data_IF_086866965490
#
_entry.id   IF_086866965490
#
_cell.length_a   1.000
_cell.length_b   1.000
_cell.length_c   1.000
_cell.angle_alpha   90.00
_cell.angle_beta   90.00
_cell.angle_gamma   90.00
#
_symmetry.space_group_name_H-M   'P 1'
#
loop_
_entity.id
_entity.type
_entity.pdbx_description
1 polymer ?
#
# COMPACT_ATOMS: atom_id res chain seq x y z
N UNK A 1 26.63 -8.64 -21.62
CA UNK A 1 25.74 -7.56 -20.77
C UNK A 1 24.87 -7.24 -21.49
N UNK A 2 23.03 -7.13 -21.34
CA UNK A 2 22.24 -6.17 -21.77
C UNK A 2 22.12 -5.47 -21.22
N UNK A 3 22.82 -3.84 -21.71
CA UNK A 3 22.86 -2.74 -20.82
C UNK A 3 21.09 -1.90 -20.73
N UNK A 4 20.85 -1.94 -19.67
CA UNK A 4 19.71 -1.07 -19.69
C UNK A 4 20.20 0.05 -19.29
N UNK A 5 19.06 0.89 -19.36
CA UNK A 5 19.39 2.66 -18.68
C UNK A 5 19.20 3.13 -17.59
N UNK A 6 17.82 2.33 -17.60
CA UNK A 6 17.32 2.32 -15.74
C UNK A 6 16.60 1.28 -15.23
N UNK A 7 16.96 0.54 -13.99
CA UNK A 7 15.85 -0.42 -13.71
C UNK A 7 15.34 -0.09 -12.35
N UNK A 8 14.39 -0.15 -12.06
CA UNK A 8 13.30 -0.09 -10.89
C UNK A 8 13.77 -1.66 -9.82
N UNK A 9 13.85 -1.13 -8.63
CA UNK A 9 13.78 -2.01 -7.25
C UNK A 9 12.89 -1.25 -6.65
N UNK A 10 11.54 -2.42 -6.26
CA UNK A 10 10.81 -2.21 -5.56
C UNK A 10 10.18 -2.97 -4.13
N UNK A 11 10.83 -1.95 -3.05
CA UNK A 11 10.47 -2.20 -1.77
C UNK A 11 9.43 -2.67 -1.66
N UNK A 12 8.93 -4.35 -1.48
CA UNK A 12 7.65 -4.90 -1.15
C UNK A 12 7.71 -5.19 -0.03
N UNK A 13 8.50 -5.02 1.01
CA UNK A 13 8.41 -6.41 2.25
C UNK A 13 8.36 -5.83 3.47
N UNK A 14 7.90 -4.84 3.80
CA UNK A 14 7.21 -4.12 5.02
C UNK A 14 5.92 -4.58 5.52
N UNK A 15 5.86 -5.08 7.01
CA UNK A 15 4.72 -5.73 7.43
C UNK A 15 3.93 -4.72 7.54
N UNK A 16 3.71 -3.60 7.07
CA UNK A 16 2.01 -3.02 7.52
C UNK A 16 1.43 -2.97 8.70
N UNK A 17 2.31 -3.14 10.11
CA UNK A 17 1.66 -3.11 10.99
C UNK A 17 0.57 -2.29 11.83
N UNK A 18 0.81 -1.27 11.00
CA UNK A 18 -0.04 -0.25 11.43
C UNK A 18 -1.67 -0.38 10.73
N UNK A 19 -1.93 -1.25 10.11
CA UNK A 19 -3.05 -1.83 9.16
C UNK A 19 -3.97 -2.52 10.20
N UNK A 20 -3.02 -2.60 11.13
CA UNK A 20 -4.18 -4.04 12.24
C UNK A 20 -4.56 -5.30 11.31
N UNK A 21 -5.33 -5.54 11.83
CA UNK A 21 -5.68 -6.84 10.77
C UNK A 21 -5.88 -7.21 9.82
N UNK A 22 -6.10 -6.50 8.84
CA UNK A 22 -5.40 -6.36 7.18
C UNK A 22 -4.45 -6.64 6.84
N UNK A 23 -3.57 -6.63 7.67
CA UNK A 23 -2.23 -6.91 7.00
C UNK A 23 -1.81 -8.02 7.75
N UNK A 24 -2.77 -9.12 8.68
CA UNK A 24 -2.57 -9.73 9.62
C UNK A 24 -2.15 -11.15 8.62
N UNK A 25 -2.56 -11.54 7.68
CA UNK A 25 -2.27 -12.49 6.49
C UNK A 25 -1.83 -12.11 5.18
N UNK A 26 -1.51 -10.67 4.92
CA UNK A 26 -1.03 -10.05 3.38
C UNK A 26 0.06 -9.07 3.57
N UNK A 27 0.65 -9.10 2.90
CA UNK A 27 2.01 -7.97 2.81
C UNK A 27 0.61 -6.66 2.29
N UNK A 28 1.41 -5.39 3.06
CA UNK A 28 1.15 -4.14 2.86
C UNK A 28 0.59 -3.83 1.49
N UNK A 29 1.50 -4.21 0.23
CA UNK A 29 1.46 -3.66 -0.87
C UNK A 29 0.45 -4.96 -1.51
N UNK A 30 -0.04 -6.18 -1.04
CA UNK A 30 -1.00 -7.06 -1.73
C UNK A 30 -2.46 -6.63 -1.47
N UNK A 31 -2.90 -5.87 -0.29
CA UNK A 31 -3.95 -5.15 0.60
C UNK A 31 -4.68 -4.43 -1.44
N UNK A 32 -5.94 -4.87 -1.10
CA UNK A 32 -7.00 -4.21 -2.26
C UNK A 32 -7.28 -2.68 -2.25
N UNK A 33 -7.36 -1.87 -3.32
CA UNK A 33 -7.62 -0.39 -3.26
C UNK A 33 -8.45 -0.44 -4.48
N UNK A 34 -9.53 0.48 -4.25
CA UNK A 34 -10.19 1.44 -5.08
C UNK A 34 -11.31 0.18 -6.30
N UNK A 35 -11.55 -0.98 -5.02
CA UNK A 35 -12.63 -2.34 -5.38
C UNK A 35 -12.05 -2.95 -6.40
N UNK A 36 -10.84 -2.93 -7.20
CA UNK A 36 -10.22 -3.25 -8.55
C UNK A 36 -8.77 -3.77 -7.89
N UNK A 37 -8.20 -3.16 -7.61
CA UNK A 37 -6.57 -2.47 -7.24
C UNK A 37 -6.26 -3.33 -6.03
N UNK A 38 -4.68 -3.89 -6.51
CA UNK A 38 -4.29 -3.51 -5.58
C UNK A 38 -3.03 -2.48 -5.43
N UNK A 39 -2.38 -2.07 -4.16
CA UNK A 39 -0.95 -1.21 -3.86
C UNK A 39 0.05 -1.18 -4.59
N UNK A 40 0.45 -2.06 -4.89
CA UNK A 40 1.47 -2.52 -5.44
C UNK A 40 1.07 -2.20 -6.99
N UNK A 41 -0.03 -2.10 -7.58
CA UNK A 41 -0.67 -2.11 -9.26
C UNK A 41 0.18 -0.48 -9.63
N UNK A 42 -0.08 0.38 -8.31
CA UNK A 42 0.30 1.82 -8.81
C UNK A 42 2.18 1.74 -9.04
N UNK A 43 3.29 1.27 -8.42
CA UNK A 43 4.17 1.71 -9.04
C UNK A 43 4.46 0.36 -9.94
N UNK A 44 4.50 -0.39 -10.15
CA UNK A 44 4.33 -1.19 -10.85
C UNK A 44 3.95 -0.34 -12.74
N UNK A 45 2.65 -0.09 -12.60
CA UNK A 45 1.60 0.63 -13.66
C UNK A 45 2.69 1.73 -13.80
N UNK A 46 3.19 2.94 -13.27
CA UNK A 46 4.21 3.95 -13.13
C UNK A 46 5.24 3.25 -13.80
N UNK A 47 6.09 2.08 -13.44
CA UNK A 47 7.40 2.00 -14.11
C UNK A 47 6.78 1.73 -15.42
N UNK A 48 5.99 0.71 -16.33
CA UNK A 48 5.26 0.55 -17.74
C UNK A 48 5.02 1.86 -18.35
N UNK A 49 4.39 2.75 -17.92
CA UNK A 49 4.23 3.77 -18.33
C UNK A 49 5.66 5.05 -18.74
N UNK A 50 6.05 4.79 -17.61
CA UNK A 50 7.44 5.56 -17.91
C UNK A 50 8.25 4.78 -18.93
N UNK A 51 8.28 3.82 -19.00
CA UNK A 51 9.15 2.78 -20.19
C UNK A 51 10.29 2.43 -19.24
N UNK A 52 9.94 1.76 -17.99
CA UNK A 52 10.98 1.12 -17.36
C UNK A 52 10.42 -0.61 -17.36
N UNK A 53 10.95 -0.87 -18.04
CA UNK A 53 10.78 -2.63 -18.20
C UNK A 53 11.50 -3.52 -17.80
N UNK A 54 12.51 -3.42 -16.69
CA UNK A 54 13.18 -4.06 -15.84
C UNK A 54 12.74 -3.41 -14.54
N UNK A 55 12.24 -4.55 -13.77
CA UNK A 55 11.65 -4.63 -11.95
C UNK A 55 11.63 -5.61 -11.47
N UNK A 56 12.51 -5.21 -10.08
CA UNK A 56 12.76 -6.42 -9.08
C UNK A 56 11.90 -5.60 -8.39
N UNK A 57 11.35 -6.87 -7.15
CA UNK A 57 10.70 -6.48 -6.52
C UNK A 57 11.11 -7.11 -4.89
N UNK A 58 11.22 -6.50 -4.76
CA UNK A 58 11.74 -7.49 -3.24
C UNK A 58 10.40 -7.36 -2.24
N UNK A 59 10.33 -8.94 -1.55
CA UNK A 59 8.98 -9.49 -0.69
C UNK A 59 10.22 -10.00 0.30
N UNK A 60 9.53 -10.05 1.30
CA UNK A 60 10.05 -10.34 2.48
C UNK A 60 8.66 -10.98 3.50
N UNK A 61 7.91 -10.35 4.04
CA UNK A 61 6.94 -10.45 4.79
C UNK A 61 5.24 -11.12 4.11
N UNK A 62 4.53 -12.63 4.37
CA UNK A 62 3.33 -12.78 3.83
C UNK A 62 3.73 -12.88 1.98
N UNK A 63 4.77 -13.31 1.74
CA UNK A 63 4.91 -13.49 0.27
C UNK A 63 3.75 -13.70 -0.40
N UNK A 64 3.35 -15.08 -0.33
CA UNK A 64 2.33 -15.58 -0.86
C UNK A 64 1.27 -15.10 -2.28
N UNK A 65 0.49 -13.86 -1.88
CA UNK A 65 -0.48 -13.67 -2.24
C UNK A 65 -0.07 -12.34 -3.21
N UNK A 66 0.98 -11.34 -2.87
CA UNK A 66 1.55 -10.95 -3.28
C UNK A 66 2.54 -11.74 -4.82
N UNK A 67 2.96 -12.29 -4.41
CA UNK A 67 3.73 -12.99 -5.49
C UNK A 67 3.15 -13.83 -6.28
N UNK A 68 1.51 -14.60 -5.96
CA UNK A 68 0.49 -14.65 -6.99
C UNK A 68 -0.16 -13.50 -7.54
N UNK A 69 -0.35 -12.55 -7.10
CA UNK A 69 -0.80 -11.27 -7.68
C UNK A 69 0.40 -10.81 -9.08
N UNK A 70 1.31 -10.99 -8.68
CA UNK A 70 2.27 -9.81 -9.89
C UNK A 70 2.31 -11.17 -10.77
N UNK A 71 2.19 -12.15 -10.37
CA UNK A 71 2.65 -13.57 -11.29
C UNK A 71 3.85 -13.26 -11.93
N UNK A 72 3.75 -13.37 -13.30
CA UNK A 72 5.00 -13.00 -14.22
C UNK A 72 5.42 -11.94 -14.75
N UNK A 73 3.81 -11.05 -14.71
CA UNK A 73 4.14 -9.69 -14.93
C UNK A 73 3.34 -9.38 -15.87
N UNK A 74 2.34 -10.33 -16.46
CA UNK A 74 1.49 -10.10 -17.51
C UNK A 74 0.38 -8.72 -17.91
N UNK A 75 0.47 -8.36 -16.88
CA UNK A 75 -0.62 -7.22 -16.73
C UNK A 75 -0.26 -5.96 -16.43
N UNK A 76 1.26 -6.21 -16.67
CA UNK A 76 1.69 -4.52 -16.77
C UNK A 76 3.09 -4.67 -17.96
N UNK A 77 2.96 -5.92 -18.91
CA UNK A 77 3.52 -6.31 -19.71
C UNK A 77 5.14 -6.17 -19.59
N UNK A 78 5.12 -6.62 -18.23
CA UNK A 78 6.47 -6.87 -17.71
C UNK A 78 6.49 -8.52 -17.90
N UNK A 79 6.39 -9.80 -18.40
CA UNK A 79 6.50 -11.33 -18.72
C UNK A 79 7.54 -11.01 -20.06
N UNK A 80 8.66 -10.47 -19.92
CA UNK A 80 9.72 -10.31 -20.85
C UNK A 80 10.72 -11.26 -20.79
N UNK A 81 11.50 -11.74 -22.14
CA UNK A 81 12.44 -12.67 -21.72
C UNK A 81 13.74 -11.87 -21.71
N UNK A 82 13.67 -11.02 -21.38
CA UNK A 82 14.78 -9.81 -20.95
C UNK A 82 14.26 -8.84 -20.57
N UNK A 83 14.61 -8.46 -19.03
CA UNK A 83 13.95 -8.13 -18.21
C UNK A 83 13.14 -8.42 -17.48
N UNK A 84 11.80 -7.53 -17.66
CA UNK A 84 10.52 -7.85 -17.36
C UNK A 84 10.42 -7.85 -15.53
N UNK A 85 9.39 -8.08 -15.16
CA UNK A 85 9.33 -8.28 -13.35
C UNK A 85 10.21 -9.42 -12.82
N UNK A 86 10.87 -9.56 -11.92
CA UNK A 86 11.60 -10.52 -10.91
C UNK A 86 11.24 -10.35 -9.91
N UNK A 87 10.40 -11.34 -8.83
CA UNK A 87 10.30 -11.12 -7.65
C UNK A 87 11.55 -11.81 -7.21
N UNK A 88 12.32 -10.95 -5.76
CA UNK A 88 13.59 -11.66 -5.09
C UNK A 88 12.97 -11.23 -3.72
N UNK A 89 12.75 -12.93 -3.17
CA UNK A 89 12.80 -13.03 -1.79
C UNK A 89 13.95 -12.27 -1.11
N UNK A 90 14.51 -12.75 0.18
CA UNK A 90 15.75 -13.33 0.77
C UNK A 90 15.61 -14.33 0.71
N UNK A 91 17.63 -14.52 0.63
CA UNK A 91 17.69 -16.04 0.45
C UNK A 91 19.19 -16.66 1.12
N UNK A 92 18.91 -17.64 1.73
CA UNK A 92 20.13 -18.18 2.31
C UNK A 92 21.11 -18.62 1.67
N UNK A 93 22.47 -18.12 2.19
CA UNK A 93 24.00 -17.59 1.35
C UNK A 93 24.72 -18.73 2.75
N UNK A 94 25.72 -19.61 1.71
CA UNK A 94 26.32 -20.59 2.35
C UNK A 94 26.53 -20.78 4.03
N UNK A 95 26.81 -19.66 4.57
CA UNK A 95 27.05 -19.26 5.82
C UNK A 95 26.60 -18.40 6.95
N UNK A 96 25.17 -17.81 5.72
CA UNK A 96 24.22 -16.89 7.19
C UNK A 96 22.64 -16.90 6.01
N UNK A 97 21.80 -17.47 7.12
CA UNK A 97 20.06 -17.20 6.47
C UNK A 97 20.00 -16.18 6.86
N UNK A 98 19.86 -14.51 6.35
CA UNK A 98 19.73 -13.31 6.60
C UNK A 98 18.47 -12.99 6.05
N UNK A 99 17.41 -12.69 6.77
CA UNK A 99 16.35 -12.00 6.27
C UNK A 99 16.94 -10.17 6.00
N UNK A 100 16.04 -9.77 5.35
CA UNK A 100 16.39 -8.07 4.90
C UNK A 100 16.26 -7.21 5.89
N UNK A 101 17.47 -6.86 6.49
CA UNK A 101 17.55 -6.20 8.16
C UNK A 101 17.28 -4.52 7.71
N UNK A 102 16.68 -4.43 6.93
CA UNK A 102 16.28 -2.35 6.70
C UNK A 102 16.45 -2.45 4.83
N UNK A 103 15.96 -1.48 4.69
CA UNK A 103 15.68 -0.96 3.21
C UNK A 103 16.63 -1.46 2.30
N UNK A 104 17.92 -0.31 2.12
CA UNK A 104 18.90 -0.56 1.79
C UNK A 104 19.79 -2.07 2.05
N UNK A 105 19.70 -2.57 2.87
CA UNK A 105 20.19 -4.17 2.84
C UNK A 105 20.14 -5.03 1.91
N UNK A 106 18.51 -5.07 1.99
CA UNK A 106 17.65 -5.92 0.42
C UNK A 106 18.16 -5.74 -0.59
N UNK A 107 18.20 -4.22 -1.27
CA UNK A 107 18.68 -3.67 -2.05
C UNK A 107 20.30 -4.31 -2.47
N UNK A 108 21.33 -4.20 -1.27
CA UNK A 108 22.40 -4.35 -0.81
C UNK A 108 22.73 -6.41 -1.16
N UNK A 109 21.64 -7.27 -0.81
CA UNK A 109 21.47 -8.48 -0.89
C UNK A 109 21.28 -9.23 -2.39
N UNK A 110 20.66 -8.21 -3.15
CA UNK A 110 20.46 -8.41 -4.69
C UNK A 110 21.07 -7.48 -5.96
N UNK A 111 22.22 -6.81 -5.27
CA UNK A 111 23.16 -6.55 -6.14
C UNK A 111 23.82 -7.58 -7.31
N UNK A 112 24.06 -8.34 -7.70
CA UNK A 112 24.05 -9.50 -8.47
C UNK A 112 22.81 -8.86 -9.28
N UNK A 113 21.54 -9.20 -9.32
CA UNK A 113 20.66 -8.90 -10.24
C UNK A 113 20.58 -7.91 -10.68
N UNK A 114 21.61 -6.57 -10.25
CA UNK A 114 21.31 -5.24 -10.87
C UNK A 114 22.83 -5.09 -11.62
N UNK A 115 23.74 -5.88 -11.22
CA UNK A 115 24.89 -6.19 -11.95
C UNK A 115 24.45 -6.88 -12.91
N UNK A 116 23.62 -7.46 -13.57
CA UNK A 116 23.10 -8.20 -14.55
C UNK A 116 22.86 -7.28 -15.89
N UNK A 117 22.10 -6.42 -15.44
CA UNK A 117 21.54 -5.34 -16.59
C UNK A 117 22.86 -3.89 -16.30
N UNK A 118 23.98 -3.56 -15.77
CA UNK A 118 24.62 -3.05 -15.78
C UNK A 118 24.04 -1.64 -16.43
N UNK A 119 22.93 -1.24 -15.09
CA UNK A 119 22.20 0.16 -15.16
C UNK A 119 23.17 1.31 -15.42
N UNK A 120 22.74 2.55 -16.03
CA UNK A 120 23.10 4.00 -15.80
C UNK A 120 22.78 4.49 -14.81
N UNK A 121 21.36 3.91 -14.34
CA UNK A 121 20.50 4.44 -12.99
C UNK A 121 19.88 3.61 -12.62
N UNK A 122 19.09 3.79 -10.99
CA UNK A 122 18.53 2.55 -10.42
C UNK A 122 17.43 3.81 -9.81
N UNK A 123 16.13 3.30 -9.72
CA UNK A 123 15.38 3.75 -9.51
C UNK A 123 14.87 3.42 -8.49
N UNK A 124 14.84 3.80 -7.19
CA UNK A 124 14.44 2.69 -6.05
C UNK A 124 12.71 3.49 -5.50
N UNK A 125 12.14 1.89 -5.17
CA UNK A 125 10.58 2.87 -5.08
C UNK A 125 10.04 1.83 -3.75
N UNK A 126 9.74 2.72 -3.25
CA UNK A 126 8.12 2.04 -2.29
C UNK A 126 7.29 1.31 -2.72
N UNK A 127 7.05 0.26 -2.11
CA UNK A 127 5.21 -0.43 -2.48
C UNK A 127 4.19 -0.35 -2.07
N UNK A 128 4.05 0.53 -1.41
CA UNK A 128 3.18 0.74 -0.45
C UNK A 128 2.49 1.89 -0.60
N UNK A 129 2.66 2.81 -1.81
CA UNK A 129 1.89 4.13 -1.64
C UNK A 129 1.42 4.33 -3.28
N UNK A 130 -0.04 5.03 -2.83
CA UNK A 130 -0.93 5.19 -3.91
C UNK A 130 -1.07 6.73 -4.70
N UNK A 131 0.10 6.70 -6.11
CA UNK A 131 -0.08 7.76 -7.09
C UNK A 131 0.20 7.08 -8.28
N UNK A 132 0.59 8.29 -9.34
CA UNK A 132 0.37 8.52 -10.48
C UNK A 132 1.95 9.31 -10.89
N UNK A 133 3.00 8.58 -11.45
CA UNK A 133 4.35 9.25 -11.68
C UNK A 133 5.39 9.06 -12.66
N UNK A 134 5.70 9.78 -13.61
CA UNK A 134 6.20 9.53 -14.72
C UNK A 134 7.93 9.76 -14.57
N UNK A 135 8.18 8.58 -14.33
CA UNK A 135 9.22 8.56 -13.64
C UNK A 135 10.62 8.76 -14.39
N UNK A 136 10.17 9.09 -16.35
CA UNK A 136 11.01 9.75 -16.77
C UNK A 136 11.26 11.15 -17.17
N UNK A 137 10.17 12.16 -16.48
CA UNK A 137 10.56 13.38 -16.12
C UNK A 137 11.16 13.37 -15.11
N UNK A 138 11.49 12.56 -13.70
CA UNK A 138 12.50 12.67 -12.83
C UNK A 138 13.70 12.58 -13.36
N UNK A 139 13.85 11.55 -14.37
CA UNK A 139 15.03 11.38 -14.92
C UNK A 139 15.53 12.07 -16.08
N UNK A 140 14.76 13.00 -16.39
CA UNK A 140 15.23 13.80 -17.46
C UNK A 140 15.59 14.98 -16.11
N UNK A 141 14.98 15.25 -15.10
CA UNK A 141 15.44 15.97 -13.75
C UNK A 141 16.84 15.83 -12.99
N UNK A 142 17.07 14.61 -13.45
CA UNK A 142 18.01 14.15 -12.66
C UNK A 142 19.52 14.48 -13.29
N UNK A 143 19.05 14.13 -14.66
CA UNK A 143 20.33 14.51 -15.62
C UNK A 143 20.63 15.91 -15.93
N UNK A 144 19.42 16.78 -16.34
CA UNK A 144 19.74 18.37 -16.17
C UNK A 144 20.36 18.81 -15.14
N UNK A 145 19.89 17.96 -13.93
CA UNK A 145 21.16 18.65 -12.50
C UNK A 145 22.49 17.97 -12.40
N UNK A 146 22.74 17.49 -13.28
CA UNK A 146 23.80 16.22 -13.11
C UNK A 146 23.67 15.37 -11.81
N UNK A 147 23.21 14.78 -11.01
CA UNK A 147 22.52 14.86 -10.00
C UNK A 147 23.35 13.89 -9.67
N UNK A 148 23.71 12.77 -8.77
CA UNK A 148 24.21 11.91 -7.91
C UNK A 148 23.32 10.81 -7.35
N UNK A 149 22.19 11.96 -6.71
CA UNK A 149 21.15 11.40 -6.52
C UNK A 149 19.75 12.63 -6.36
N UNK A 150 18.35 11.98 -6.43
CA UNK A 150 17.32 12.73 -7.09
C UNK A 150 16.07 11.95 -6.28
N UNK A 151 15.35 12.80 -4.95
CA UNK A 151 14.83 12.54 -4.35
C UNK A 151 13.35 12.89 -4.67
N UNK A 152 12.41 12.20 -4.98
CA UNK A 152 10.83 12.83 -5.08
C UNK A 152 10.47 13.69 -3.43
N UNK A 153 10.18 14.63 -3.62
CA UNK A 153 9.23 14.96 -2.16
C UNK A 153 8.31 15.98 -2.58
N UNK A 154 7.34 16.24 -1.42
CA UNK A 154 6.12 16.89 -1.81
C UNK A 154 5.86 17.79 -0.32
N UNK A 155 5.28 18.51 -0.69
CA UNK A 155 5.16 19.60 0.73
C UNK A 155 3.52 18.74 1.28
N UNK A 156 3.93 18.65 2.48
CA UNK A 156 2.94 17.88 3.30
C UNK A 156 2.37 18.63 4.60
N UNK A 157 1.35 18.75 5.58
CA UNK A 157 0.80 19.52 6.23
C UNK A 157 1.98 18.83 7.86
N UNK A 158 2.38 19.85 8.50
CA UNK A 158 3.71 20.39 9.48
C UNK A 158 3.48 19.20 10.21
N UNK A 159 2.46 18.98 10.62
CA UNK A 159 1.44 18.05 11.87
C UNK A 159 2.36 16.77 11.39
N UNK A 160 2.18 16.40 9.60
CA UNK A 160 2.13 14.77 9.79
C UNK A 160 3.95 15.08 9.39
N UNK A 161 4.59 15.75 8.82
CA UNK A 161 6.26 15.98 8.90
C UNK A 161 6.93 14.78 9.20
N UNK A 162 6.23 14.86 10.52
CA UNK A 162 7.24 13.91 11.85
C UNK A 162 7.25 12.53 11.52
N UNK A 163 6.43 12.05 10.48
CA UNK A 163 6.39 10.83 9.82
C UNK A 163 7.08 10.51 8.52
N UNK A 164 7.63 11.05 8.12
CA UNK A 164 8.41 11.31 7.14
C UNK A 164 10.04 11.81 6.93
N UNK A 165 11.05 11.36 5.77
CA UNK A 165 12.07 12.18 5.91
C UNK A 165 11.89 13.22 5.14
N UNK A 166 12.35 14.30 6.14
CA UNK A 166 12.43 15.33 5.56
C UNK A 166 13.34 16.28 4.95
N UNK A 167 13.25 16.79 3.72
CA UNK A 167 14.20 17.37 3.22
C UNK A 167 14.45 19.14 3.12
N UNK A 168 15.38 19.67 3.28
CA UNK A 168 15.96 21.16 3.39
C UNK A 168 16.15 21.36 2.15
N UNK A 169 16.02 22.45 1.27
CA UNK A 169 16.68 22.95 -0.17
C UNK A 169 17.16 24.01 -0.07
N UNK A 170 18.15 24.33 -1.12
CA UNK A 170 18.64 25.87 -1.57
C UNK A 170 17.57 26.28 -2.64
N UNK A 171 17.63 27.28 -3.00
CA UNK A 171 17.07 27.91 -4.31
C UNK A 171 16.54 27.42 -5.62
N UNK A 172 17.88 26.35 -5.52
CA UNK A 172 18.48 25.42 -6.94
C UNK A 172 17.89 23.80 -6.28
N UNK A 173 16.83 23.72 -5.54
CA UNK A 173 16.52 22.54 -5.36
C UNK A 173 17.82 21.29 -4.76
N UNK A 174 18.91 21.43 -4.15
CA UNK A 174 19.91 21.05 -3.99
C UNK A 174 19.63 20.70 -2.75
N UNK A 175 19.39 19.58 -1.67
CA UNK A 175 19.13 19.20 -0.56
C UNK A 175 20.58 19.45 0.00
N UNK A 176 20.15 20.52 1.37
CA UNK A 176 21.40 20.78 2.08
C UNK A 176 20.90 20.46 3.22
N UNK A 177 19.92 19.88 3.99
CA UNK A 177 19.90 19.31 4.91
C UNK A 177 18.59 17.54 4.37
N UNK A 178 19.00 16.38 5.34
CA UNK A 178 17.95 15.66 5.36
C UNK A 178 18.38 14.79 6.92
N UNK A 179 16.46 14.97 7.70
CA UNK A 179 16.38 14.34 8.23
C UNK A 179 15.35 13.59 8.36
N UNK A 180 15.70 11.88 9.05
CA UNK A 180 14.53 10.83 8.82
C UNK A 180 13.25 11.11 9.91
N UNK A 181 12.20 11.17 9.77
CA UNK A 181 11.46 11.50 10.71
C UNK A 181 11.75 12.18 12.23
N UNK A 182 12.22 13.35 11.33
CA UNK A 182 12.49 14.53 12.95
C UNK A 182 11.01 14.53 13.55
N UNK A 183 11.52 14.71 14.98
CA UNK A 183 10.60 14.96 16.01
C UNK A 183 10.17 16.16 15.89
N UNK A 184 10.99 17.10 15.49
CA UNK A 184 10.35 18.90 15.07
C UNK A 184 11.33 18.94 13.86
N UNK A 185 10.37 18.80 12.95
CA UNK A 185 10.69 19.10 11.46
C UNK A 185 10.87 20.47 11.11
N UNK A 186 11.87 20.64 10.22
CA UNK A 186 12.59 22.02 10.06
C UNK A 186 11.76 22.71 8.63
N UNK A 187 11.10 21.87 7.88
CA UNK A 187 10.68 22.01 6.72
C UNK A 187 9.35 21.19 6.73
N UNK A 188 8.55 21.44 6.01
CA UNK A 188 7.47 20.11 5.54
C UNK A 188 7.24 20.03 3.95
N UNK A 189 8.62 19.60 3.40
CA UNK A 189 9.13 18.81 1.85
C UNK A 189 9.47 17.94 2.76
N UNK A 190 8.43 16.69 2.18
CA UNK A 190 8.56 14.98 2.90
C UNK A 190 8.95 14.39 1.54
N UNK A 191 10.18 13.72 2.27
CA UNK A 191 10.56 12.34 0.92
C UNK A 191 9.23 11.48 0.54
N UNK A 192 9.12 10.80 -0.39
CA UNK A 192 8.24 10.08 -0.86
C UNK A 192 8.75 8.60 -0.97
N UNK A 193 9.46 8.50 -0.40
CA UNK A 193 10.73 7.11 -0.61
C UNK A 193 11.15 6.90 -2.05
N UNK A 194 11.04 7.88 -3.03
CA UNK A 194 11.35 7.53 -4.72
C UNK A 194 13.15 7.92 -4.55
N UNK A 195 13.50 7.42 -5.22
CA UNK A 195 15.16 7.80 -5.90
C UNK A 195 15.54 7.74 -6.97
N UNK A 196 16.22 8.39 -7.52
CA UNK A 196 16.97 7.82 -8.83
C UNK A 196 18.40 7.90 -7.87
N UNK A 197 19.21 7.01 -8.25
CA UNK A 197 20.52 7.14 -8.20
C UNK A 197 21.20 6.67 -9.64
N UNK A 198 22.46 7.44 -9.07
CA UNK A 198 23.48 6.85 -10.29
C UNK A 198 24.16 5.12 -10.06
N UNK A 199 23.89 4.76 -10.96
CA UNK A 199 24.50 3.07 -10.42
C UNK A 199 25.84 3.42 -9.58
N UNK A 200 26.89 3.45 -9.99
CA UNK A 200 27.72 3.82 -9.44
C UNK A 200 27.89 4.56 -7.71
N UNK A 201 27.47 5.38 -7.94
CA UNK A 201 27.10 5.90 -6.48
C UNK A 201 26.67 5.20 -5.63
N UNK A 202 25.49 4.34 -5.71
CA UNK A 202 24.54 3.65 -4.91
C UNK A 202 25.51 2.09 -4.66
N UNK A 203 26.18 1.40 -5.96
CA UNK A 203 27.03 0.56 -5.91
C UNK A 203 27.99 0.57 -4.33
N UNK A 204 28.87 2.13 -4.48
CA UNK A 204 29.80 2.19 -3.72
C UNK A 204 28.98 2.45 -2.02
N UNK A 205 27.75 3.23 -1.92
CA UNK A 205 27.70 3.39 -0.73
C UNK A 205 27.09 1.71 -0.40
N UNK A 206 26.45 1.07 -1.32
CA UNK A 206 25.93 -0.15 -0.19
C UNK A 206 27.04 -0.64 0.26
N UNK A 207 28.30 -1.09 -0.94
CA UNK A 207 28.92 -1.96 -0.48
C UNK A 207 30.27 -1.03 0.84
N UNK A 208 30.26 -0.35 1.05
CA UNK A 208 30.59 1.01 2.45
C UNK A 208 30.01 0.61 3.59
N UNK A 209 28.61 0.60 3.66
CA UNK A 209 27.73 0.33 4.64
C UNK A 209 27.04 -1.12 4.53
N UNK A 210 27.64 -1.85 4.01
CA UNK A 210 27.26 -3.61 4.07
C UNK A 210 27.80 -3.81 5.37
N UNK A 211 28.43 -3.87 6.18
CA UNK A 211 28.15 -4.03 8.05
C UNK A 211 27.18 -3.52 8.94
N UNK A 212 27.09 -2.19 8.17
CA UNK A 212 25.68 -1.34 9.05
C UNK A 212 24.53 -2.70 9.49
N UNK A 213 24.36 -2.42 10.96
CA UNK A 213 22.84 -3.26 11.19
C UNK A 213 21.85 -2.35 10.82
N UNK A 214 20.42 -2.79 10.42
CA UNK A 214 19.49 -2.14 9.83
C UNK A 214 19.40 -1.45 8.91
N UNK A 215 20.20 -1.47 7.86
CA UNK A 215 20.64 -0.22 6.76
C UNK A 215 19.52 -0.04 5.96
N UNK A 216 19.42 0.72 6.46
CA UNK A 216 18.24 2.00 5.97
C UNK A 216 18.25 3.29 4.74
N UNK A 217 18.13 3.37 3.91
CA UNK A 217 17.89 4.80 3.08
C UNK A 217 18.18 6.04 4.04
N UNK A 218 17.25 6.57 4.52
CA UNK A 218 16.95 7.29 4.97
C UNK A 218 18.21 7.28 5.92
N UNK A 219 17.90 6.76 6.59
CA UNK A 219 19.08 6.44 8.38
C UNK A 219 20.44 6.73 7.35
N UNK A 220 20.51 5.58 6.85
CA UNK A 220 22.03 5.87 6.73
C UNK A 220 22.71 6.20 5.14
N UNK A 221 22.25 5.42 3.75
CA UNK A 221 22.82 5.67 2.67
C UNK A 221 22.79 6.99 1.89
N UNK A 222 21.35 7.77 2.07
CA UNK A 222 21.22 9.22 2.05
C UNK A 222 22.52 9.99 3.06
N UNK A 223 22.40 10.01 4.18
CA UNK A 223 23.54 10.68 5.38
C UNK A 223 24.59 10.49 4.78
N UNK A 224 25.15 9.35 4.40
CA UNK A 224 26.15 8.71 3.58
C UNK A 224 27.11 9.40 2.60
N UNK A 225 26.02 9.73 1.77
CA UNK A 225 26.35 10.29 0.16
C UNK A 225 26.22 11.86 0.74
N UNK A 226 25.42 12.26 1.42
CA UNK A 226 25.55 13.98 1.62
C UNK A 226 26.96 14.43 2.25
N UNK A 227 27.41 13.13 3.36
CA UNK A 227 28.07 13.77 3.55
C UNK A 227 30.08 13.51 2.83
N UNK A 228 29.46 12.78 2.31
CA UNK A 228 30.66 12.48 1.10
C UNK A 228 30.97 13.20 -0.30
N UNK A 229 29.49 14.54 -0.20
CA UNK A 229 29.34 15.36 -0.88
C UNK A 229 29.02 15.48 -2.22
N UNK A 230 28.06 13.82 -2.54
CA UNK A 230 27.38 13.52 -3.73
C UNK A 230 26.06 14.70 -3.74
N UNK A 231 26.05 15.15 -4.94
CA UNK A 231 24.90 16.27 -5.74
C UNK A 231 23.70 15.55 -5.33
N UNK A 232 22.85 15.61 -4.25
CA UNK A 232 21.80 15.44 -4.17
C UNK A 232 20.72 16.31 -3.83
N UNK A 233 19.56 15.81 -5.09
CA UNK A 233 18.79 16.99 -5.32
C UNK A 233 17.14 16.68 -5.02
N UNK A 234 15.92 17.68 -4.50
CA UNK A 234 14.69 17.24 -4.62
C UNK A 234 14.09 17.45 -6.05
N UNK A 235 13.17 16.72 -6.25
CA UNK A 235 12.37 16.72 -7.43
C UNK A 235 11.10 16.88 -6.63
N UNK A 236 10.48 18.34 -7.26
CA UNK A 236 9.48 18.58 -6.37
C UNK A 236 7.91 17.79 -6.93
N UNK A 237 7.25 17.02 -6.57
CA UNK A 237 5.91 16.65 -7.29
C UNK A 237 4.69 17.43 -6.44
N UNK A 238 3.89 17.69 -7.70
CA UNK A 238 2.88 18.29 -7.20
C UNK A 238 1.46 17.73 -7.76
N UNK A 239 1.15 16.60 -7.63
CA UNK A 239 0.59 15.80 -7.85
C UNK A 239 -0.49 14.88 -7.02
N UNK A 240 -1.21 14.43 -7.18
CA UNK A 240 -2.17 13.49 -5.63
C UNK A 240 -0.82 11.90 -5.43
N UNK A 241 -0.59 11.92 -4.22
CA UNK A 241 0.41 11.09 -3.47
C UNK A 241 -0.40 10.75 -2.15
N UNK A 242 -0.58 9.56 -1.68
CA UNK A 242 -0.85 8.92 -0.58
C UNK A 242 -0.59 8.12 -0.03
N UNK A 243 0.17 8.00 1.24
CA UNK A 243 0.61 6.96 2.28
C UNK A 243 -0.47 6.04 3.15
N UNK A 244 -0.96 5.11 2.58
CA UNK A 244 -2.24 4.51 3.02
C UNK A 244 -1.81 3.43 4.51
N UNK A 245 -0.87 4.13 4.88
CA UNK A 245 0.01 3.80 6.06
C UNK A 245 -1.05 3.21 7.61
N UNK A 246 -1.93 3.86 7.53
CA UNK A 246 -2.93 3.81 8.53
C UNK A 246 -4.55 3.68 8.01
N UNK A 247 -5.44 2.87 9.37
CA UNK A 247 -6.58 2.83 8.78
C UNK A 247 -7.42 4.30 8.17
N UNK A 248 -7.09 4.84 9.03
CA UNK A 248 -7.94 6.11 8.41
C UNK A 248 -7.44 6.67 6.83
N UNK A 249 -6.05 6.82 6.71
CA UNK A 249 -5.43 6.79 5.55
C UNK A 249 -5.81 6.06 4.31
N UNK A 250 -6.06 4.86 4.60
CA UNK A 250 -6.59 3.74 3.75
C UNK A 250 -7.54 4.07 3.32
N UNK A 251 -9.00 4.40 4.50
CA UNK A 251 -10.38 4.50 4.42
C UNK A 251 -10.32 5.87 3.38
N UNK A 252 -10.12 7.10 4.24
CA UNK A 252 -9.76 8.27 3.17
C UNK A 252 -9.65 8.14 1.74
N UNK A 253 -8.20 7.60 1.55
CA UNK A 253 -7.73 7.62 -0.02
C UNK A 253 -9.22 6.67 -1.13
N UNK A 254 -9.45 5.80 -0.39
CA UNK A 254 -10.98 5.03 -1.18
C UNK A 254 -11.93 6.22 -0.78
N UNK A 255 -12.19 6.45 -0.11
CA UNK A 255 -13.68 7.51 -0.42
C UNK A 255 -13.01 8.69 -1.05
N UNK A 256 -12.00 9.20 -1.12
CA UNK A 256 -11.44 10.21 -2.33
C UNK A 256 -12.05 10.20 -3.82
N UNK A 257 -11.82 8.84 -4.10
CA UNK A 257 -12.00 8.27 -5.60
C UNK A 257 -13.72 7.89 -5.62
N UNK A 258 -14.32 7.96 -4.72
CA UNK A 258 -15.89 7.98 -5.27
C UNK A 258 -16.85 9.60 -5.68
N UNK A 259 -16.04 10.61 -5.55
CA UNK A 259 -16.75 11.41 -5.83
C UNK A 259 -16.91 11.78 -7.42
N UNK A 260 -17.69 12.65 -7.81
CA UNK A 260 -17.70 12.83 -9.43
C UNK A 260 -16.75 13.24 -9.97
N UNK A 261 -15.87 13.62 -9.54
CA UNK A 261 -14.57 14.68 -9.70
C UNK A 261 -13.57 13.86 -8.78
N UNK A 262 -13.18 12.74 -9.02
CA UNK A 262 -12.42 12.20 -8.16
C UNK A 262 -10.43 13.25 -8.25
N UNK A 263 -10.15 13.59 -6.91
CA UNK A 263 -8.97 14.32 -6.74
C UNK A 263 -7.74 13.19 -7.89
N UNK A 264 -8.22 12.16 -7.72
CA UNK A 264 -7.33 10.85 -8.04
C UNK A 264 -8.60 10.05 -8.99
N UNK A 265 -8.02 10.39 -10.38
CA UNK A 265 -8.91 9.77 -11.41
C UNK A 265 -7.94 8.20 -11.61
N UNK A 266 -8.18 7.11 -11.31
CA UNK A 266 -8.16 5.62 -11.76
C UNK A 266 -8.52 5.05 -13.18
N UNK A 267 -9.03 6.14 -13.77
CA UNK A 267 -9.67 5.62 -14.62
C UNK A 267 -9.12 6.78 -16.19
N UNK A 268 -8.06 7.18 -15.83
CA UNK A 268 -7.49 7.93 -16.63
C UNK A 268 -7.17 7.44 -17.96
N UNK A 269 -7.20 8.02 -19.51
CA UNK A 269 -7.52 6.95 -20.46
C UNK A 269 -5.47 7.26 -20.95
N UNK A 270 -4.77 8.00 -20.00
CA UNK A 270 -3.32 8.61 -20.62
C UNK A 270 -2.22 8.30 -19.77
N UNK A 271 -2.72 7.62 -18.63
CA UNK A 271 -1.75 7.30 -17.73
C UNK A 271 -2.82 5.61 -16.28
N UNK A 272 -2.58 4.73 -16.95
CA UNK A 272 -3.64 3.51 -16.86
C UNK A 272 -2.84 3.13 -15.85
N UNK A 273 -3.67 2.62 -14.66
CA UNK A 273 -3.08 1.50 -13.80
C UNK A 273 -3.90 0.63 -13.95
N UNK A 274 -2.83 -0.65 -14.46
CA UNK A 274 -2.90 -2.07 -14.80
C UNK A 274 -3.20 -2.91 -13.64
N UNK A 275 -3.62 -3.24 -13.40
CA UNK A 275 -3.78 -5.23 -12.29
C UNK A 275 -4.02 -6.03 -13.31
N UNK A 276 -4.07 -6.96 -11.96
CA UNK A 276 -4.70 -8.46 -12.53
C UNK A 276 -6.12 -8.61 -12.03
N UNK A 277 -6.63 -9.19 -13.46
CA UNK A 277 -8.05 -9.04 -13.26
C UNK A 277 -8.02 -10.72 -13.82
N UNK A 278 -8.73 -11.57 -13.25
CA UNK A 278 -9.87 -12.48 -13.37
C UNK A 278 -11.05 -12.10 -13.83
N UNK A 279 -11.07 -13.62 -14.81
CA UNK A 279 -12.44 -13.50 -15.55
C UNK A 279 -14.14 -14.04 -14.69
N UNK A 280 -14.44 -12.48 -14.39
CA UNK A 280 -15.64 -12.88 -13.53
C UNK A 280 -16.48 -11.79 -14.60
N UNK A 281 -18.11 -12.45 -14.09
CA UNK A 281 -19.11 -11.93 -14.95
C UNK A 281 -19.72 -10.18 -14.68
N UNK A 282 -19.85 -9.60 -14.79
CA UNK A 282 -20.38 -7.91 -14.95
C UNK A 282 -21.26 -8.25 -14.24
N UNK A 283 -21.71 -7.10 -13.00
CA UNK A 283 -21.91 -6.95 -11.68
C UNK A 283 -23.78 -6.99 -12.15
N UNK A 284 -24.46 -7.94 -10.77
CA UNK A 284 -26.03 -8.20 -11.04
C UNK A 284 -26.17 -7.01 -10.50
N UNK A 285 -27.28 -6.54 -10.14
CA UNK A 285 -28.09 -5.17 -9.57
C UNK A 285 -29.42 -5.56 -9.86
N UNK A 286 -30.22 -6.30 -8.79
CA UNK A 286 -31.16 -6.58 -8.51
C UNK A 286 -32.29 -5.76 -8.14
N UNK A 287 -33.82 -6.20 -8.41
CA UNK A 287 -34.66 -4.76 -8.36
C UNK A 287 -34.90 -4.74 -7.03
N UNK A 288 -35.36 -3.38 -7.24
CA UNK A 288 -35.77 -2.04 -5.71
C UNK A 288 -34.44 -2.02 -4.49
N UNK A 289 -33.04 -2.39 -5.32
CA UNK A 289 -31.58 -1.45 -4.81
C UNK A 289 -31.57 -0.50 -5.12
N UNK A 290 -30.41 0.47 -3.90
CA UNK A 290 -30.28 1.35 -4.24
C UNK A 290 -28.87 2.08 -4.13
N UNK A 291 -28.31 2.81 -5.09
CA UNK A 291 -26.86 2.33 -4.87
C UNK A 291 -26.81 4.02 -5.50
N UNK A 292 -25.89 4.80 -4.19
CA UNK A 292 -25.00 6.01 -4.16
C UNK A 292 -23.75 5.90 -4.17
N UNK A 293 -23.64 7.03 -4.85
CA UNK A 293 -22.16 7.81 -4.61
C UNK A 293 -21.16 6.52 -4.30
N UNK A 294 -20.70 5.63 -5.18
CA UNK A 294 -20.16 4.53 -5.03
C UNK A 294 -19.79 3.63 -6.25
N UNK A 295 -18.60 2.98 -5.94
CA UNK A 295 -17.37 2.09 -6.53
C UNK A 295 -17.93 0.69 -6.82
N UNK A 296 -18.49 0.20 -7.56
CA UNK A 296 -18.89 -1.44 -7.61
C UNK A 296 -17.87 -2.16 -8.36
N UNK A 297 -17.58 -3.32 -8.00
CA UNK A 297 -16.45 -4.58 -8.68
C UNK A 297 -17.20 -5.01 -9.41
N UNK A 298 -16.45 -5.95 -10.31
CA UNK A 298 -16.70 -6.45 -11.40
C UNK A 298 -17.46 -8.09 -10.41
N UNK A 299 -17.96 -8.62 -10.91
CA UNK A 299 -18.84 -9.76 -10.32
C UNK A 299 -19.49 -10.06 -9.06
N UNK A 300 -20.21 -8.53 -8.52
CA UNK A 300 -20.90 -8.05 -7.41
C UNK A 300 -22.13 -8.44 -7.70
N UNK A 301 -22.98 -8.78 -6.49
CA UNK A 301 -24.61 -9.04 -6.72
C UNK A 301 -24.91 -8.32 -6.03
N UNK A 302 -25.87 -7.17 -6.04
CA UNK A 302 -26.07 -6.44 -4.92
C UNK A 302 -28.14 -6.33 -5.13
N UNK A 303 -28.41 -7.11 -3.73
CA UNK A 303 -29.63 -6.95 -3.81
C UNK A 303 -30.40 -5.92 -2.39
N UNK A 304 -29.24 -5.09 -2.15
CA UNK A 304 -29.54 -4.36 -0.74
C UNK A 304 -29.12 -2.89 -1.34
N UNK A 305 -28.50 -2.13 -0.28
CA UNK A 305 -28.80 -0.73 -0.21
C UNK A 305 -27.12 -0.23 -0.31
N UNK A 306 -26.94 0.23 -0.99
CA UNK A 306 -24.97 1.23 -1.24
C UNK A 306 -25.13 2.46 -0.96
N UNK A 307 -24.39 2.92 -0.09
CA UNK A 307 -24.37 4.58 0.10
C UNK A 307 -22.56 4.83 0.41
N UNK A 308 -22.28 6.03 -0.11
CA UNK A 308 -20.34 6.58 -0.15
C UNK A 308 -20.05 5.44 -0.07
N UNK A 309 -19.56 4.17 -0.90
CA UNK A 309 -19.04 2.75 -0.12
C UNK A 309 -18.13 2.70 -1.63
N UNK A 310 -16.86 1.77 -1.33
CA UNK A 310 -16.22 1.22 -2.39
C UNK A 310 -15.87 -0.43 -2.34
N UNK A 311 -16.76 -0.96 -3.40
CA UNK A 311 -17.36 -2.81 -3.08
C UNK A 311 -16.38 -3.19 -4.34
N UNK A 312 -15.21 -4.26 -3.39
CA UNK A 312 -14.38 -5.00 -4.25
C UNK A 312 -15.45 -6.44 -5.11
N UNK A 313 -14.65 -6.73 -5.74
CA UNK A 313 -14.92 -7.77 -7.21
C UNK A 313 -15.79 -8.80 -6.47
N UNK A 314 -17.28 -9.56 -6.87
CA UNK A 314 -17.34 -11.00 -6.46
C UNK A 314 -18.24 -10.69 -5.04
N UNK A 315 -18.54 -9.52 -4.73
CA UNK A 315 -19.50 -9.33 -3.29
C UNK A 315 -20.68 -9.60 -3.43
N UNK A 316 -21.23 -10.50 -2.12
CA UNK A 316 -22.56 -10.60 -2.29
C UNK A 316 -22.95 -9.43 -0.55
N UNK A 317 -24.18 -8.46 -1.84
CA UNK A 317 -25.03 -7.71 -0.61
C UNK A 317 -26.28 -7.96 -0.72
N UNK A 318 -26.80 -8.99 0.50
CA UNK A 318 -27.88 -9.82 0.49
C UNK A 318 -28.97 -8.68 0.42
N UNK A 319 -30.55 -9.51 0.83
CA UNK A 319 -31.46 -8.32 0.52
C UNK A 319 -32.00 -8.21 1.87
N UNK A 320 -32.33 -6.58 1.97
CA UNK A 320 -32.20 -5.54 3.24
C UNK A 320 -31.22 -5.14 4.02
N UNK A 321 -30.21 -5.59 3.34
CA UNK A 321 -28.69 -5.45 3.94
C UNK A 321 -28.28 -3.86 3.24
N UNK A 322 -27.78 -3.17 4.39
CA UNK A 322 -27.41 -1.23 4.43
C UNK A 322 -25.74 -0.99 4.66
N UNK A 323 -25.07 -0.91 3.20
CA UNK A 323 -23.80 -0.70 3.59
C UNK A 323 -23.45 0.91 3.30
N UNK A 324 -22.56 1.69 3.98
CA UNK A 324 -22.41 3.11 4.17
C UNK A 324 -20.99 3.41 4.78
N UNK A 325 -20.29 4.34 4.04
CA UNK A 325 -19.40 4.86 4.15
C UNK A 325 -18.45 3.48 4.57
N UNK A 326 -18.25 2.59 3.40
CA UNK A 326 -17.65 1.44 3.93
C UNK A 326 -16.77 0.83 2.32
N UNK A 327 -15.82 0.31 3.18
CA UNK A 327 -15.12 -0.53 1.96
C UNK A 327 -14.91 -2.09 2.28
N UNK A 328 -15.97 -2.69 1.25
CA UNK A 328 -16.17 -4.03 1.54
C UNK A 328 -14.85 -4.94 0.29
N UNK A 329 -13.85 -5.32 0.83
CA UNK A 329 -12.83 -6.07 -0.31
C UNK A 329 -13.49 -7.47 -0.89
N UNK A 330 -13.00 -7.73 -1.91
CA UNK A 330 -13.33 -9.20 -3.04
C UNK A 330 -13.61 -10.08 -2.02
N UNK A 331 -14.85 -10.81 -2.87
CA UNK A 331 -15.48 -12.25 -2.45
C UNK A 331 -16.05 -12.23 -1.18
N UNK A 332 -16.46 -10.61 -0.57
CA UNK A 332 -17.11 -10.79 0.98
C UNK A 332 -18.23 -11.00 1.10
N UNK A 333 -19.43 -11.87 1.73
CA UNK A 333 -20.79 -11.94 1.73
C UNK A 333 -20.99 -10.71 3.10
N UNK A 334 -22.03 -10.10 2.89
CA UNK A 334 -22.85 -9.17 3.32
C UNK A 334 -24.32 -9.66 3.66
N UNK A 335 -25.03 -10.32 4.95
CA UNK A 335 -26.20 -10.96 5.37
C UNK A 335 -27.16 -10.34 4.84
N UNK A 336 -28.36 -10.58 4.85
CA UNK A 336 -29.59 -9.97 5.18
C UNK A 336 -30.12 -9.01 6.27
N UNK A 337 -30.70 -7.95 6.00
CA UNK A 337 -30.59 -6.99 7.04
C UNK A 337 -29.43 -6.55 7.69
N UNK A 338 -28.95 -6.86 7.14
CA UNK A 338 -27.36 -6.45 8.28
C UNK A 338 -27.33 -4.74 7.61
N UNK A 339 -26.41 -4.40 8.31
CA UNK A 339 -26.29 -2.60 8.41
C UNK A 339 -24.80 -2.57 8.58
N UNK A 340 -23.81 -2.32 7.41
CA UNK A 340 -22.53 -1.94 7.68
C UNK A 340 -22.52 -0.19 7.84
N UNK A 341 -22.02 0.16 8.85
CA UNK A 341 -21.46 1.84 8.86
C UNK A 341 -20.03 1.69 9.29
N UNK A 342 -19.13 3.05 7.99
CA UNK A 342 -17.75 3.06 8.44
C UNK A 342 -17.01 2.22 8.62
N UNK A 343 -16.93 0.95 8.16
CA UNK A 343 -16.23 -0.26 7.75
C UNK A 343 -15.16 -0.27 7.00
N UNK A 344 -14.00 -1.15 7.23
CA UNK A 344 -13.32 -1.79 6.64
C UNK A 344 -13.46 -3.43 6.98
N UNK A 345 -13.94 -3.94 5.49
CA UNK A 345 -14.57 -5.52 5.68
C UNK A 345 -13.03 -6.15 4.28
N UNK A 346 -12.49 -6.95 5.07
CA UNK A 346 -11.37 -7.50 4.49
C UNK A 346 -11.52 -8.26 3.19
N UNK A 347 -10.86 -9.29 2.64
CA UNK A 347 -11.41 -10.24 1.58
C UNK A 347 -11.81 -11.57 2.07
N UNK A 348 -12.77 -11.91 1.85
CA UNK A 348 -13.14 -13.40 1.65
C UNK A 348 -13.79 -13.48 3.31
N UNK A 349 -14.51 -12.29 3.97
CA UNK A 349 -15.30 -11.69 4.55
C UNK A 349 -16.68 -12.59 4.73
N UNK A 350 -17.19 -13.09 5.74
CA UNK A 350 -18.62 -13.79 5.90
C UNK A 350 -18.98 -12.89 6.75
N UNK A 351 -20.57 -11.85 6.79
CA UNK A 351 -20.83 -11.22 7.85
C UNK A 351 -22.26 -11.85 7.75
N UNK A 352 -22.59 -12.32 8.65
CA UNK A 352 -24.18 -13.49 8.86
C UNK A 352 -25.40 -12.01 8.63
N UNK A 353 -26.39 -12.83 9.24
CA UNK A 353 -27.75 -12.29 8.87
C UNK A 353 -27.79 -11.24 10.18
N UNK A 354 -28.70 -10.00 9.93
CA UNK A 354 -28.96 -9.12 11.04
C UNK A 354 -28.06 -8.46 11.86
N UNK A 355 -26.78 -8.43 11.25
CA UNK A 355 -25.79 -7.39 12.15
C UNK A 355 -25.98 -6.37 11.88
N UNK A 356 -25.13 -5.42 13.15
CA UNK A 356 -24.94 -4.35 13.19
C UNK A 356 -23.50 -3.70 13.74
N UNK A 357 -23.01 -3.40 12.51
CA UNK A 357 -21.58 -2.71 12.49
C UNK A 357 -21.67 -1.32 12.48
N UNK A 358 -20.30 -1.23 13.44
CA UNK A 358 -19.99 0.31 13.83
C UNK A 358 -21.13 1.22 14.48
N UNK A 359 -22.14 0.65 15.47
CA UNK A 359 -22.96 0.76 16.55
C UNK A 359 -22.32 1.91 17.31
N UNK A 360 -23.02 2.31 18.78
CA UNK A 360 -22.56 3.08 19.59
C UNK A 360 -21.62 4.13 19.15
N UNK A 361 -20.93 4.46 20.74
CA UNK A 361 -20.02 5.86 20.79
C UNK A 361 -18.91 5.41 20.55
N UNK A 362 -18.02 6.84 20.03
CA UNK A 362 -16.85 6.44 19.84
C UNK A 362 -15.90 6.30 20.76
N UNK A 363 -14.98 5.34 21.24
CA UNK A 363 -14.37 5.32 22.10
C UNK A 363 -12.79 4.52 21.89
N UNK A 364 -11.77 5.10 22.43
CA UNK A 364 -10.59 4.72 22.34
C UNK A 364 -10.55 2.74 22.18
N UNK A 365 -9.77 2.19 21.32
CA UNK A 365 -9.70 0.78 21.36
C UNK A 365 -8.37 0.43 22.82
N UNK A 366 -8.84 -1.01 23.43
CA UNK A 366 -8.66 -0.75 24.58
C UNK A 366 -7.12 -1.16 24.19
N UNK A 367 -6.91 -2.48 23.55
CA UNK A 367 -5.45 -2.67 23.30
C UNK A 367 -4.73 -1.91 22.47
N UNK A 368 -4.75 -1.73 21.56
CA UNK A 368 -4.51 -0.61 19.76
C UNK A 368 -4.91 0.37 19.84
N UNK A 369 -5.03 1.14 20.72
CA UNK A 369 -5.60 2.45 20.12
C UNK A 369 -4.83 3.19 19.36
N UNK A 370 -3.75 3.44 19.54
CA UNK A 370 -2.74 3.93 18.03
C UNK A 370 -3.24 3.56 16.98
N UNK A 371 -4.07 2.12 16.85
CA UNK A 371 -4.33 1.56 15.48
C UNK A 371 -5.94 1.82 15.17
N UNK A 372 -6.15 1.55 15.85
CA UNK A 372 -7.88 1.69 15.84
C UNK A 372 -8.80 3.27 16.52
N UNK A 373 -8.59 4.06 16.10
CA UNK A 373 -8.49 5.33 16.65
C UNK A 373 -9.71 6.80 16.07
N UNK A 374 -10.25 5.62 14.63
CA UNK A 374 -11.11 6.60 13.59
C UNK A 374 -12.28 6.69 13.22
N UNK A 375 -12.96 5.34 14.84
CA UNK A 375 -14.48 5.27 14.50
C UNK A 375 -14.62 4.31 13.56
N UNK A 376 -13.93 3.90 12.82
CA UNK A 376 -13.61 2.20 12.14
C UNK A 376 -13.98 0.78 12.60
N UNK A 377 -14.61 0.31 12.19
CA UNK A 377 -14.61 -1.19 12.30
C UNK A 377 -13.97 -2.47 11.41
N UNK A 378 -12.88 -2.63 12.28
CA UNK A 378 -12.07 -3.37 11.12
C UNK A 378 -12.04 -4.77 10.88
N UNK A 379 -12.42 -5.88 9.90
CA UNK A 379 -12.57 -7.01 9.68
C UNK A 379 -11.52 -7.40 9.21
N UNK A 380 -10.66 -8.48 9.34
CA UNK A 380 -9.81 -9.08 8.63
C UNK A 380 -10.25 -10.31 7.77
N UNK A 381 -9.17 -10.85 7.13
CA UNK A 381 -8.87 -11.34 5.31
C UNK A 381 -9.77 -13.06 6.47
N UNK A 382 -11.16 -13.70 6.00
CA UNK A 382 -11.23 -14.98 6.08
C UNK A 382 -11.99 -14.82 7.11
N UNK A 383 -12.65 -14.05 7.96
CA UNK A 383 -12.98 -13.70 9.33
C UNK A 383 -14.72 -14.50 8.73
N UNK A 384 -15.56 -14.31 10.16
CA UNK A 384 -16.91 -14.71 10.02
C UNK A 384 -17.47 -14.21 11.00
N UNK A 385 -18.15 -13.38 11.33
CA UNK A 385 -19.39 -12.30 11.87
C UNK A 385 -20.41 -13.40 12.23
N UNK A 386 -20.83 -13.99 13.71
CA UNK A 386 -22.55 -14.71 13.44
C UNK A 386 -23.31 -13.74 13.33
N UNK A 387 -24.96 -14.17 13.16
CA UNK A 387 -26.01 -13.70 13.35
C UNK A 387 -26.24 -12.95 14.12
N UNK A 388 -27.16 -11.76 14.09
CA UNK A 388 -27.52 -11.52 15.13
C UNK A 388 -27.12 -10.37 15.77
N UNK A 389 -25.58 -10.49 15.43
CA UNK A 389 -24.79 -9.29 16.86
C UNK A 389 -24.48 -7.94 16.26
N UNK A 390 -23.89 -7.18 17.45
CA UNK A 390 -23.44 -5.57 17.71
C UNK A 390 -22.50 -5.53 17.56
N UNK A 391 -21.72 -4.70 16.37
CA UNK A 391 -19.95 -4.04 16.62
C UNK A 391 -19.93 -2.89 16.97
N UNK A 392 -19.66 -2.32 17.68
CA UNK A 392 -19.27 -0.70 18.21
C UNK A 392 -17.91 -0.05 17.67
N UNK A 393 -17.66 0.88 17.52
CA UNK A 393 -16.68 1.26 16.67
C UNK A 393 -15.42 1.54 17.70
N UNK A 394 -14.02 1.42 16.20
CA UNK A 394 -12.75 1.42 16.81
C UNK A 394 -12.58 0.25 17.21
N UNK A 395 -13.27 -1.21 16.76
CA UNK A 395 -13.30 -2.58 17.03
C UNK A 395 -12.29 -3.32 15.83
N UNK A 396 -12.02 -4.58 16.09
CA UNK A 396 -11.36 -4.64 15.09
C UNK A 396 -11.73 -6.73 15.69
N UNK A 397 -11.77 -7.60 14.62
CA UNK A 397 -12.59 -9.18 14.23
C UNK A 397 -11.41 -9.67 13.28
N UNK A 398 -10.97 -10.75 13.46
CA UNK A 398 -9.68 -11.54 13.13
C UNK A 398 -10.29 -13.15 13.21
N UNK A 399 -10.59 -13.83 12.18
CA UNK A 399 -11.05 -15.29 12.62
C UNK A 399 -11.95 -16.00 12.63
N UNK A 400 -12.81 -17.05 12.41
CA UNK A 400 -13.85 -17.15 12.63
C UNK A 400 -14.86 -17.18 13.87
N UNK A 401 -15.60 -16.13 14.13
CA UNK A 401 -16.05 -16.02 15.76
C UNK A 401 -17.34 -16.22 15.75
N UNK A 402 -17.94 -16.94 16.90
CA UNK A 402 -19.24 -17.40 17.06
C UNK A 402 -20.13 -16.31 18.39
N UNK A 403 -21.56 -16.83 18.25
CA UNK A 403 -22.16 -16.07 19.20
C UNK A 403 -21.92 -15.73 20.67
N UNK A 404 -20.87 -16.46 21.16
CA UNK A 404 -20.58 -16.97 22.30
C UNK A 404 -19.45 -15.86 22.38
N UNK A 405 -18.53 -15.67 21.65
CA UNK A 405 -17.65 -14.42 21.62
C UNK A 405 -18.12 -13.11 21.91
N UNK A 406 -19.65 -13.02 21.91
CA UNK A 406 -20.28 -11.63 21.51
C UNK A 406 -20.80 -11.47 23.25
N UNK A 407 -20.17 -11.19 24.09
CA UNK A 407 -21.83 -11.34 25.12
C UNK A 407 -22.71 -10.46 25.19
N UNK A 408 -23.54 -10.90 25.34
CA UNK A 408 -25.25 -10.26 25.05
C UNK A 408 -25.23 -9.83 23.92
N UNK A 409 -24.87 -10.40 22.99
CA UNK A 409 -24.79 -10.24 21.29
C UNK A 409 -24.05 -9.00 21.18
N UNK A 410 -23.65 -8.39 21.38
CA UNK A 410 -22.45 -6.97 21.54
C UNK A 410 -20.96 -6.94 21.69
N UNK A 411 -19.97 -7.04 21.02
CA UNK A 411 -18.72 -6.07 20.64
C UNK A 411 -18.83 -4.96 20.78
N UNK A 412 -18.14 -4.49 22.16
CA UNK A 412 -18.30 -2.75 22.19
C UNK A 412 -17.79 -2.11 21.72
N UNK A 413 -17.70 -0.48 21.74
CA UNK A 413 -16.81 -0.11 21.37
C UNK A 413 -15.56 -0.12 21.79
N UNK A 414 -14.57 0.00 20.94
CA UNK A 414 -13.34 -0.31 21.52
C UNK A 414 -12.79 -1.90 22.13
N UNK A 415 -13.32 -2.51 21.93
CA UNK A 415 -13.64 -3.99 21.46
C UNK A 415 -12.44 -4.82 20.73
N UNK A 416 -12.07 -5.95 20.90
CA UNK A 416 -10.84 -6.33 19.99
C UNK A 416 -11.07 -8.25 20.00
N UNK A 417 -11.60 -8.90 19.34
CA UNK A 417 -11.93 -9.88 19.10
C UNK A 417 -10.42 -10.65 17.60
N UNK A 418 -9.32 -11.32 18.39
CA UNK A 418 -8.58 -11.59 17.12
C UNK A 418 -8.53 -13.32 17.96
N UNK A 419 -9.04 -14.34 16.84
CA UNK A 419 -9.08 -15.96 17.33
C UNK A 419 -7.13 -16.49 17.58
N UNK A 420 -7.18 -17.59 17.87
CA UNK A 420 -6.17 -18.44 18.29
C UNK A 420 -5.97 -19.01 17.01
N UNK A 421 -4.73 -18.62 16.28
CA UNK A 421 -3.68 -18.89 15.01
C UNK A 421 -3.74 -18.11 14.28
N UNK A 422 -4.95 -16.56 14.44
CA UNK A 422 -4.91 -15.31 13.88
C UNK A 422 -3.70 -14.40 13.92
N UNK A 423 -2.54 -13.90 13.33
CA UNK A 423 -1.54 -13.27 14.18
C UNK A 423 -1.84 -11.86 14.49
N UNK A 424 -1.01 -12.14 15.66
CA UNK A 424 -1.06 -11.12 16.27
C UNK A 424 -0.49 -9.69 16.10
#
# INVERSE_FOLDING_TARGET
>A
MIKKEMIAMLLAGGQGSRLGVLTAKVAKPAVAFGGKYRIIDFPLSNCINSGIDTVGVLTQYRPLRLNSHIGIGIPWDLDRNVGGVTVLPPYEKSTNSEWYTGTANAIYQNLEYMEQYNPEYVLILSGDHIYKMDYKIMLDYHRANNADITIAAMPVPIEEASRFGIVVTDSDNRITEFEEKPANPKSNLASMGIYIFKWSVLKDALIKLKDQQECDFGKHVIPYCFNNNKRIFAYEYNSYWKDVGTLSSYWEANMELIDIIPVFNLYEEFWKIYTRTDTIPPQYIADNTFIEKSIIGDGTEVYGRIYNSVIGSGVTIEEGAVVRDSIIMNNSVIGKNTIVNKSIIAEEVVIGDNVELGVGEEVPNVKLPKIYNSGLVTIGECSVVPDGVKVGKNTAISGVTTVEDYPDGLLPSGGIIIKAGEVE
#
